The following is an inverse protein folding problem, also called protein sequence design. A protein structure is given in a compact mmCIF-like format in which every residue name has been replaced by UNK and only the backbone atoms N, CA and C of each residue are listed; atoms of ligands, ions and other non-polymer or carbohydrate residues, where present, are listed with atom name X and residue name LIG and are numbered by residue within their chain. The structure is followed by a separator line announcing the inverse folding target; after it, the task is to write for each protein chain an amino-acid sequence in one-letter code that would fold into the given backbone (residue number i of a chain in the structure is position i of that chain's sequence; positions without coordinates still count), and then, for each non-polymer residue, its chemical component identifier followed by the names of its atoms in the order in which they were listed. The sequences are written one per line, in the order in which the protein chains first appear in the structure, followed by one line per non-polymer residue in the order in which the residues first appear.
data_IF_297432505955
#
_entry.id   IF_297432505955
#
_cell.length_a   1.000
_cell.length_b   1.000
_cell.length_c   1.000
_cell.angle_alpha   90.00
_cell.angle_beta   90.00
_cell.angle_gamma   90.00
#
_symmetry.space_group_name_H-M   'P 1'
#
loop_
_entity.id
_entity.type
_entity.pdbx_description
1 polymer ?
#
# COMPACT_ATOMS: atom_id res chain seq x y z
N UNK A 1 -52.44 -1.63 -7.35
CA UNK A 1 -52.46 -1.90 -8.81
C UNK A 1 -53.71 -1.75 -9.19
N UNK A 2 -54.45 -1.69 -10.23
CA UNK A 2 -55.44 -1.45 -10.91
C UNK A 2 -55.40 -2.66 -11.52
N UNK A 3 -55.94 -3.90 -11.85
CA UNK A 3 -56.83 -4.63 -12.14
C UNK A 3 -58.23 -5.17 -12.46
N UNK A 4 -58.38 -4.72 -14.00
CA UNK A 4 -59.36 -4.73 -14.62
C UNK A 4 -60.76 -3.83 -14.40
N UNK A 5 -60.47 -2.72 -13.40
CA UNK A 5 -60.93 -1.52 -12.69
C UNK A 5 -61.29 -1.72 -11.23
N UNK A 6 -60.49 -3.04 -11.01
CA UNK A 6 -60.20 -3.17 -9.06
C UNK A 6 -59.20 -2.68 -8.44
N UNK A 7 -59.55 -1.94 -7.68
CA UNK A 7 -58.00 -1.73 -6.76
C UNK A 7 -57.63 -3.13 -5.98
N UNK A 8 -56.50 -3.74 -6.35
CA UNK A 8 -55.79 -4.05 -5.27
C UNK A 8 -54.87 -3.97 -4.45
N UNK A 9 -54.88 -4.27 -3.24
CA UNK A 9 -53.67 -4.29 -2.49
C UNK A 9 -53.09 -5.61 -2.50
N UNK A 10 -51.27 -5.16 -2.59
CA UNK A 10 -50.53 -6.62 -3.02
C UNK A 10 -49.66 -6.51 -1.46
N UNK A 11 -49.81 -7.21 -0.40
CA UNK A 11 -48.79 -7.26 0.49
C UNK A 11 -47.85 -8.43 0.29
N UNK A 12 -46.48 -7.89 0.09
CA UNK A 12 -45.35 -9.19 -0.20
C UNK A 12 -45.02 -9.17 1.10
N UNK A 13 -44.74 -10.60 2.16
CA UNK A 13 -44.01 -10.66 3.59
C UNK A 13 -42.96 -11.43 3.24
N UNK A 14 -41.90 -11.23 3.52
CA UNK A 14 -40.34 -11.90 3.32
C UNK A 14 -40.31 -13.17 4.28
N UNK A 15 -40.23 -13.96 3.87
CA UNK A 15 -40.06 -15.71 5.02
C UNK A 15 -38.54 -15.09 5.93
N UNK A 16 -39.25 -15.54 7.12
CA UNK A 16 -38.62 -15.13 8.66
C UNK A 16 -36.94 -15.78 8.42
N UNK A 17 -36.02 -14.80 9.09
CA UNK A 17 -34.75 -14.41 8.89
C UNK A 17 -34.30 -15.64 10.22
N UNK A 18 -32.95 -16.13 10.45
CA UNK A 18 -32.36 -16.81 11.31
C UNK A 18 -32.55 -15.75 12.31
N UNK A 19 -33.07 -16.53 13.41
CA UNK A 19 -32.79 -15.30 15.03
C UNK A 19 -34.23 -14.68 15.06
N UNK A 20 -34.85 -14.80 13.84
CA UNK A 20 -36.75 -13.94 14.15
C UNK A 20 -37.07 -14.85 15.14
N UNK A 21 -37.99 -14.13 16.15
CA UNK A 21 -38.55 -14.92 17.10
C UNK A 21 -39.91 -15.66 16.24
N UNK A 22 -40.23 -16.67 17.05
CA UNK A 22 -41.23 -17.44 16.80
C UNK A 22 -42.98 -16.47 16.58
N UNK A 23 -43.13 -16.31 15.99
CA UNK A 23 -44.38 -15.50 16.07
C UNK A 23 -45.69 -16.21 16.03
N UNK A 24 -46.70 -16.12 17.05
CA UNK A 24 -47.76 -17.22 17.85
C UNK A 24 -49.04 -15.85 17.55
N UNK A 25 -50.34 -16.93 16.88
CA UNK A 25 -51.07 -16.22 17.04
C UNK A 25 -51.69 -15.02 18.34
N UNK A 26 -51.41 -14.38 18.10
CA UNK A 26 -52.10 -12.88 19.54
C UNK A 26 -53.43 -12.78 19.99
N UNK A 27 -54.54 -13.40 18.61
CA UNK A 27 -56.48 -13.30 19.09
C UNK A 27 -56.49 -14.37 18.72
N UNK A 28 -57.20 -14.83 19.13
CA UNK A 28 -58.14 -15.87 18.65
C UNK A 28 -58.71 -15.80 17.51
N UNK A 29 -58.38 -16.94 16.40
CA UNK A 29 -59.33 -16.86 14.85
C UNK A 29 -59.58 -18.02 14.64
N UNK A 30 -61.06 -18.06 14.47
CA UNK A 30 -61.99 -19.01 14.68
C UNK A 30 -61.81 -19.98 15.57
N UNK A 31 -61.32 -21.73 15.10
CA UNK A 31 -61.68 -22.30 15.82
C UNK A 31 -59.79 -22.14 16.76
N UNK A 32 -58.82 -21.82 16.35
CA UNK A 32 -57.37 -21.33 16.76
C UNK A 32 -57.38 -20.58 18.13
N UNK A 33 -56.80 -20.90 19.17
CA UNK A 33 -56.59 -20.55 20.25
C UNK A 33 -55.50 -19.48 20.21
N UNK A 34 -55.29 -18.55 20.95
CA UNK A 34 -53.87 -17.58 20.98
C UNK A 34 -52.65 -18.68 21.30
N UNK A 35 -51.78 -18.45 20.58
CA UNK A 35 -50.33 -19.09 20.73
C UNK A 35 -50.28 -19.95 20.05
N UNK A 36 -51.35 -20.29 18.94
CA UNK A 36 -50.77 -21.12 17.70
C UNK A 36 -49.91 -20.84 16.77
N UNK A 37 -48.94 -21.23 16.65
CA UNK A 37 -48.04 -21.15 15.03
C UNK A 37 -48.60 -21.91 13.83
N UNK A 38 -48.61 -20.70 12.75
CA UNK A 38 -48.81 -21.36 11.52
C UNK A 38 -47.52 -20.85 10.52
N UNK A 39 -47.79 -22.57 9.52
CA UNK A 39 -46.84 -21.82 8.26
C UNK A 39 -47.58 -21.94 6.99
N UNK A 40 -46.85 -21.37 6.24
CA UNK A 40 -47.32 -21.32 4.96
C UNK A 40 -46.60 -22.48 3.58
N UNK A 41 -47.47 -23.19 3.38
CA UNK A 41 -47.39 -24.37 2.46
C UNK A 41 -47.46 -23.50 0.66
N UNK A 42 -47.14 -23.96 -0.61
CA UNK A 42 -47.67 -23.51 -1.72
C UNK A 42 -49.26 -23.93 -1.59
N UNK A 43 -49.74 -22.69 -1.58
CA UNK A 43 -51.37 -23.04 -2.16
C UNK A 43 -52.19 -22.67 -0.39
N UNK A 44 -51.20 -22.73 0.99
CA UNK A 44 -52.50 -23.12 2.17
C UNK A 44 -51.70 -22.66 3.14
N UNK A 45 -52.16 -22.20 4.44
CA UNK A 45 -51.65 -22.19 5.40
C UNK A 45 -52.50 -22.82 6.37
N UNK A 46 -50.98 -23.69 7.32
CA UNK A 46 -51.32 -24.75 8.28
C UNK A 46 -51.02 -24.24 9.60
N UNK A 47 -51.86 -25.00 10.57
CA UNK A 47 -51.03 -25.15 11.88
C UNK A 47 -49.36 -25.59 11.64
N UNK A 48 -48.42 -25.31 12.36
CA UNK A 48 -47.45 -25.67 12.21
C UNK A 48 -46.98 -27.27 12.97
N UNK A 49 -46.63 -28.38 12.58
CA UNK A 49 -46.41 -29.76 12.98
C UNK A 49 -45.15 -29.38 13.91
N UNK A 50 -44.81 -30.23 15.09
CA UNK A 50 -43.70 -30.63 15.54
C UNK A 50 -42.27 -30.39 15.00
N UNK A 51 -42.39 -30.91 13.55
CA UNK A 51 -41.23 -30.39 12.64
C UNK A 51 -41.02 -29.36 12.36
N UNK A 52 -42.30 -28.75 11.81
CA UNK A 52 -42.17 -27.43 11.63
C UNK A 52 -41.44 -26.27 12.66
N UNK A 53 -41.90 -26.60 14.07
CA UNK A 53 -41.74 -26.03 15.33
C UNK A 53 -39.96 -25.89 15.35
N UNK A 54 -39.41 -27.47 15.66
CA UNK A 54 -38.00 -27.66 15.73
C UNK A 54 -36.56 -27.16 14.32
N UNK A 55 -37.71 -27.11 13.46
CA UNK A 55 -37.22 -26.34 12.10
C UNK A 55 -37.11 -24.60 12.54
N UNK A 56 -37.96 -24.00 13.10
CA UNK A 56 -38.15 -22.62 13.64
C UNK A 56 -37.31 -22.69 14.85
N UNK A 57 -37.11 -23.40 15.99
CA UNK A 57 -36.48 -23.17 16.83
C UNK A 57 -35.05 -23.37 16.18
N UNK A 58 -34.30 -25.06 15.40
CA UNK A 58 -33.32 -24.21 14.86
C UNK A 58 -32.79 -23.54 14.16
N UNK A 59 -33.65 -22.39 13.85
CA UNK A 59 -33.29 -21.54 13.08
C UNK A 59 -33.37 -20.44 14.29
N UNK A 60 -33.70 -20.10 15.17
CA UNK A 60 -33.98 -18.96 16.02
C UNK A 60 -32.30 -19.52 16.81
N UNK A 61 -31.60 -20.35 17.40
CA UNK A 61 -30.58 -20.68 17.93
C UNK A 61 -30.06 -20.63 17.07
N UNK A 62 -29.66 -20.70 15.67
CA UNK A 62 -28.69 -20.24 14.51
C UNK A 62 -28.32 -18.97 14.79
N UNK A 63 -29.37 -17.78 15.71
CA UNK A 63 -28.86 -15.89 15.18
C UNK A 63 -28.03 -16.18 16.62
N UNK A 64 -28.11 -16.73 17.77
CA UNK A 64 -27.70 -16.89 19.19
C UNK A 64 -25.89 -17.05 18.90
N UNK A 65 -25.20 -17.50 17.36
CA UNK A 65 -23.95 -17.62 17.23
C UNK A 65 -23.24 -16.99 16.04
N UNK A 66 -24.18 -15.83 15.38
CA UNK A 66 -24.02 -15.04 14.16
C UNK A 66 -23.13 -14.04 14.71
N UNK A 67 -21.98 -13.67 13.73
CA UNK A 67 -21.02 -13.05 14.04
C UNK A 67 -21.41 -11.49 13.73
N UNK A 68 -21.95 -10.33 14.23
CA UNK A 68 -22.20 -9.07 14.01
C UNK A 68 -20.91 -7.59 14.07
N UNK A 69 -20.51 -7.92 13.14
CA UNK A 69 -19.00 -6.54 13.17
C UNK A 69 -19.47 -5.81 11.93
N UNK A 70 -19.58 -4.53 12.14
CA UNK A 70 -19.03 -3.54 10.54
C UNK A 70 -17.82 -3.12 10.71
N UNK A 71 -17.40 -3.11 9.55
CA UNK A 71 -15.80 -2.08 8.85
C UNK A 71 -16.14 -1.05 8.50
N UNK A 72 -15.91 0.27 8.73
CA UNK A 72 -15.84 1.46 8.46
C UNK A 72 -14.21 2.36 8.25
N UNK A 73 -14.87 3.31 7.47
CA UNK A 73 -13.46 3.65 7.04
C UNK A 73 -12.77 4.83 8.31
N UNK A 74 -11.49 4.66 8.71
CA UNK A 74 -11.08 6.22 9.68
C UNK A 74 -10.81 6.86 8.85
N UNK A 75 -11.29 7.80 9.05
CA UNK A 75 -10.76 9.31 8.53
C UNK A 75 -11.88 9.97 7.25
N UNK A 76 -10.80 10.40 6.27
CA UNK A 76 -11.68 10.70 5.00
C UNK A 76 -12.22 9.14 3.98
N UNK A 77 -12.92 9.18 3.55
CA UNK A 77 -13.25 7.86 2.42
C UNK A 77 -12.56 8.20 1.38
N UNK A 78 -11.42 8.50 1.21
CA UNK A 78 -10.95 9.35 0.02
C UNK A 78 -9.46 8.27 -0.35
N UNK A 79 -8.92 7.47 -1.01
CA UNK A 79 -7.54 7.05 -2.01
C UNK A 79 -6.79 8.50 -3.16
N UNK A 80 -5.70 8.61 -3.01
CA UNK A 80 -5.23 9.53 -3.58
C UNK A 80 -4.39 8.46 -4.90
N UNK A 81 -4.46 8.96 -6.25
CA UNK A 81 -3.66 8.05 -7.17
C UNK A 81 -2.25 8.30 -6.69
N UNK A 82 -1.50 7.33 -7.52
CA UNK A 82 -0.11 7.29 -7.35
C UNK A 82 0.47 8.60 -7.90
N UNK A 83 1.73 9.32 -7.41
CA UNK A 83 2.28 10.83 -7.82
C UNK A 83 3.51 9.74 -9.13
N UNK A 84 2.92 10.46 -10.30
CA UNK A 84 3.94 9.76 -11.12
C UNK A 84 5.68 10.45 -11.34
N UNK A 85 6.56 10.03 -10.52
CA UNK A 85 7.73 10.87 -10.69
C UNK A 85 8.54 10.53 -11.63
N UNK A 86 8.44 9.78 -12.61
CA UNK A 86 9.12 8.56 -13.55
C UNK A 86 9.56 9.95 -14.27
N UNK A 87 8.87 10.97 -15.25
CA UNK A 87 9.41 11.95 -15.34
C UNK A 87 10.68 13.35 -15.00
N UNK A 88 9.98 13.13 -13.71
CA UNK A 88 10.96 13.77 -13.07
C UNK A 88 12.08 13.00 -12.69
N UNK A 89 12.45 11.90 -12.57
CA UNK A 89 13.63 11.38 -12.35
C UNK A 89 14.23 11.02 -13.71
N UNK A 90 13.30 10.76 -14.68
CA UNK A 90 14.07 10.49 -16.04
C UNK A 90 15.27 11.46 -16.53
N UNK A 91 13.93 13.09 -16.29
CA UNK A 91 14.88 14.41 -16.80
C UNK A 91 15.69 14.64 -15.74
N UNK A 92 15.89 14.44 -14.41
CA UNK A 92 17.06 14.37 -13.75
C UNK A 92 18.76 13.73 -13.97
N UNK A 93 18.23 12.55 -14.62
CA UNK A 93 19.06 11.29 -15.13
C UNK A 93 19.16 11.77 -16.32
N UNK A 94 18.45 12.42 -17.11
CA UNK A 94 19.20 12.96 -18.27
C UNK A 94 20.00 14.10 -17.91
N UNK A 95 19.57 15.10 -16.82
CA UNK A 95 20.20 16.00 -16.56
C UNK A 95 22.16 15.79 -16.79
N UNK A 96 21.83 14.85 -15.59
CA UNK A 96 22.70 14.20 -14.77
C UNK A 96 24.22 13.52 -16.05
N UNK A 97 23.47 12.79 -17.00
CA UNK A 97 24.50 12.15 -18.08
C UNK A 97 24.72 13.19 -18.89
N UNK A 98 23.72 14.37 -19.42
CA UNK A 98 24.16 15.54 -20.02
C UNK A 98 25.59 16.72 -19.44
N UNK A 99 25.40 16.84 -18.85
CA UNK A 99 26.25 17.46 -17.48
C UNK A 99 27.84 16.32 -16.90
N UNK A 100 27.55 14.86 -17.04
CA UNK A 100 28.78 14.46 -16.73
C UNK A 100 29.66 13.25 -18.18
N UNK A 101 28.87 13.07 -18.62
CA UNK A 101 29.01 12.89 -20.16
C UNK A 101 29.54 14.06 -21.16
N UNK A 102 30.84 14.29 -21.13
CA UNK A 102 31.21 14.88 -21.97
C UNK A 102 31.83 14.46 -23.47
N UNK A 103 31.19 15.18 -24.46
CA UNK A 103 31.82 14.70 -25.42
C UNK A 103 33.12 14.84 -25.64
N UNK A 104 33.94 13.50 -25.33
CA UNK A 104 35.42 13.52 -25.69
C UNK A 104 35.77 14.40 -26.99
N UNK A 105 35.20 14.95 -27.62
CA UNK A 105 35.80 15.39 -28.85
C UNK A 105 36.89 16.06 -29.08
N UNK A 106 37.06 17.10 -27.99
CA UNK A 106 38.44 17.40 -27.48
C UNK A 106 39.21 16.90 -26.63
N UNK A 107 40.15 16.50 -26.83
CA UNK A 107 41.57 16.56 -25.83
C UNK A 107 41.72 18.35 -25.44
N UNK A 108 42.41 17.94 -23.93
CA UNK A 108 42.40 19.26 -23.40
C UNK A 108 43.41 19.84 -24.40
N UNK A 109 42.87 21.21 -24.84
CA UNK A 109 43.80 22.31 -25.33
C UNK A 109 44.53 22.43 -24.38
N UNK A 110 46.06 22.18 -24.43
CA UNK A 110 47.19 22.87 -23.69
C UNK A 110 46.83 24.32 -24.16
N UNK A 111 46.71 24.94 -22.86
CA UNK A 111 46.35 26.40 -23.11
C UNK A 111 48.00 26.88 -23.30
N UNK A 112 48.09 27.22 -24.86
CA UNK A 112 49.33 27.57 -25.22
C UNK A 112 49.04 28.86 -25.09
N UNK A 113 48.94 29.24 -24.16
CA UNK A 113 48.42 30.91 -24.14
C UNK A 113 49.73 31.58 -24.77
N UNK A 114 49.14 32.51 -25.68
CA UNK A 114 49.42 33.54 -26.23
C UNK A 114 50.24 34.41 -25.33
N UNK A 115 51.46 34.34 -25.26
CA UNK A 115 52.74 35.05 -24.94
C UNK A 115 52.36 36.55 -24.18
N UNK A 116 52.15 36.40 -22.89
CA UNK A 116 52.64 37.15 -21.89
C UNK A 116 54.62 37.26 -21.65
N UNK A 117 55.39 37.48 -21.65
CA UNK A 117 56.73 37.59 -21.34
C UNK A 117 57.29 37.69 -20.46
N UNK A 118 58.19 36.85 -19.75
CA UNK A 118 58.79 36.74 -18.57
C UNK A 118 58.41 35.82 -17.41
N UNK A 119 58.22 35.03 -17.51
CA UNK A 119 57.82 34.18 -16.48
C UNK A 119 58.95 32.27 -16.80
N UNK A 120 60.26 32.56 -15.76
CA UNK A 120 60.86 31.64 -15.71
C UNK A 120 60.98 29.87 -16.56
N UNK A 121 62.16 29.63 -17.21
CA UNK A 121 61.97 28.39 -18.02
C UNK A 121 61.72 27.26 -16.59
N UNK A 122 62.54 27.93 -15.40
CA UNK A 122 62.21 26.41 -14.21
C UNK A 122 60.92 25.76 -14.28
N UNK A 123 60.07 26.31 -14.25
CA UNK A 123 58.64 26.01 -14.02
C UNK A 123 57.35 25.80 -15.11
N UNK A 124 58.07 26.02 -16.22
CA UNK A 124 57.99 25.21 -17.90
C UNK A 124 58.42 24.23 -17.67
N UNK A 125 59.35 23.73 -17.54
CA UNK A 125 60.04 22.55 -17.45
C UNK A 125 59.92 21.36 -16.33
N UNK A 126 59.55 22.18 -15.25
CA UNK A 126 58.70 21.66 -14.33
C UNK A 126 57.64 21.21 -14.50
N UNK A 127 56.81 21.90 -14.80
CA UNK A 127 55.75 21.52 -15.67
C UNK A 127 55.74 20.30 -16.48
N UNK A 128 56.16 20.46 -17.88
CA UNK A 128 56.52 19.42 -18.46
C UNK A 128 56.83 17.91 -18.08
N UNK A 129 57.54 18.09 -16.78
CA UNK A 129 58.15 16.94 -16.17
C UNK A 129 57.58 16.20 -15.82
N UNK A 130 55.83 16.64 -15.24
CA UNK A 130 55.15 16.03 -14.12
C UNK A 130 53.79 16.22 -15.39
N UNK A 131 53.62 16.60 -16.47
CA UNK A 131 52.72 16.56 -17.27
C UNK A 131 52.59 15.05 -17.50
N UNK A 132 53.10 13.70 -17.47
CA UNK A 132 52.94 12.29 -18.03
C UNK A 132 52.06 11.64 -16.71
N UNK A 133 52.16 12.41 -15.62
CA UNK A 133 51.70 11.87 -14.65
C UNK A 133 50.64 12.53 -14.03
N UNK A 134 49.88 14.20 -14.73
CA UNK A 134 48.78 14.28 -14.46
C UNK A 134 47.94 14.11 -15.56
N UNK A 135 47.90 13.13 -16.25
CA UNK A 135 47.12 12.08 -17.33
C UNK A 135 46.24 11.41 -16.46
N UNK A 136 45.29 11.68 -17.17
CA UNK A 136 43.90 11.08 -16.80
C UNK A 136 43.76 9.28 -17.00
N UNK A 137 43.58 8.52 -15.67
CA UNK A 137 44.31 6.72 -16.33
C UNK A 137 43.66 6.02 -16.29
N UNK A 138 42.14 6.68 -16.08
CA UNK A 138 40.55 6.28 -16.40
C UNK A 138 40.54 6.47 -17.95
N UNK A 139 40.16 5.28 -19.35
CA UNK A 139 39.69 5.40 -20.35
C UNK A 139 38.22 6.16 -20.38
N UNK A 140 38.10 7.11 -21.10
CA UNK A 140 37.22 7.74 -21.31
C UNK A 140 35.16 7.16 -21.69
N UNK A 141 35.51 5.59 -22.05
CA UNK A 141 35.17 5.01 -21.85
C UNK A 141 34.46 4.36 -20.46
N UNK A 142 35.63 4.07 -19.63
CA UNK A 142 35.43 3.92 -18.53
C UNK A 142 34.94 4.67 -17.27
N UNK A 143 35.03 5.88 -17.29
CA UNK A 143 34.49 6.69 -17.17
C UNK A 143 32.84 7.46 -17.50
N UNK A 144 32.85 7.53 -18.45
CA UNK A 144 31.48 7.07 -18.94
C UNK A 144 30.39 6.07 -18.40
N UNK A 145 30.95 5.10 -18.29
CA UNK A 145 30.33 3.81 -17.84
C UNK A 145 30.49 4.09 -16.49
N UNK A 146 31.34 4.68 -15.56
CA UNK A 146 30.99 4.52 -14.13
C UNK A 146 30.13 5.84 -13.78
N UNK A 147 29.57 6.99 -14.88
CA UNK A 147 28.77 7.94 -14.72
C UNK A 147 27.25 7.21 -15.20
N UNK A 148 27.29 6.33 -15.84
CA UNK A 148 26.07 5.84 -16.11
C UNK A 148 25.49 4.66 -15.17
N UNK A 149 26.34 4.14 -14.39
CA UNK A 149 26.68 3.24 -13.27
C UNK A 149 25.71 3.95 -11.99
N UNK A 150 26.36 5.25 -11.91
CA UNK A 150 26.40 6.08 -10.97
C UNK A 150 24.53 6.89 -11.32
N UNK A 151 24.29 7.06 -12.46
CA UNK A 151 22.60 7.49 -12.41
C UNK A 151 21.82 6.26 -12.73
N UNK A 152 22.25 5.00 -13.09
CA UNK A 152 21.39 4.11 -12.69
C UNK A 152 20.69 4.08 -11.51
N UNK A 153 21.77 4.19 -10.42
CA UNK A 153 21.96 3.60 -9.13
C UNK A 153 21.13 4.38 -8.51
N UNK A 154 21.49 6.19 -8.89
CA UNK A 154 20.86 7.32 -8.29
C UNK A 154 18.59 7.39 -8.68
N UNK A 155 18.83 6.70 -9.67
CA UNK A 155 17.61 6.46 -10.36
C UNK A 155 16.36 5.53 -9.03
N UNK A 156 17.22 4.36 -9.16
CA UNK A 156 16.99 2.97 -8.17
C UNK A 156 16.39 4.00 -6.54
N UNK A 157 17.41 4.70 -6.52
CA UNK A 157 17.73 5.80 -5.07
C UNK A 157 16.10 6.61 -4.75
N UNK A 158 15.73 7.01 -5.80
CA UNK A 158 14.69 7.86 -6.04
C UNK A 158 13.82 7.50 -6.25
N UNK A 159 13.25 6.13 -6.85
CA UNK A 159 11.88 5.39 -6.88
C UNK A 159 11.66 4.92 -5.30
N UNK A 160 12.78 4.33 -4.63
CA UNK A 160 12.91 3.80 -3.02
C UNK A 160 12.09 5.32 -2.19
N UNK A 161 12.63 6.45 -2.71
CA UNK A 161 12.43 7.86 -1.68
C UNK A 161 10.56 8.23 -2.51
N UNK A 162 10.53 7.76 -3.39
CA UNK A 162 9.12 7.77 -4.30
C UNK A 162 8.52 7.13 -2.96
N UNK A 163 8.81 5.98 -3.10
CA UNK A 163 7.79 4.97 -2.26
C UNK A 163 7.57 5.42 -0.66
N UNK A 164 8.66 6.25 -0.25
CA UNK A 164 8.97 6.26 1.40
C UNK A 164 8.21 7.63 1.29
N UNK A 165 7.69 8.44 0.48
CA UNK A 165 7.02 9.53 -0.33
C UNK A 165 5.30 8.97 0.41
N UNK A 166 4.89 8.06 -0.72
CA UNK A 166 4.02 7.22 0.02
C UNK A 166 3.37 6.75 1.05
N UNK A 167 4.42 5.97 1.36
CA UNK A 167 3.91 5.59 2.58
C UNK A 167 3.81 6.52 3.83
N UNK A 168 4.42 7.46 3.31
CA UNK A 168 4.34 9.00 4.36
C UNK A 168 3.06 9.78 4.21
N UNK A 169 2.41 9.80 3.70
CA UNK A 169 1.03 10.36 2.55
C UNK A 169 -0.01 10.16 3.42
N UNK A 170 -0.81 10.92 4.11
CA UNK A 170 -1.81 10.60 4.80
C UNK A 170 -3.07 10.39 3.38
N UNK A 171 -3.10 10.72 2.45
CA UNK A 171 -3.85 10.00 1.65
C UNK A 171 -3.71 8.91 0.51
N UNK A 172 -2.37 8.48 0.83
CA UNK A 172 -2.31 6.88 0.35
C UNK A 172 -2.32 6.23 1.61
N UNK A 173 -2.97 6.33 2.83
CA UNK A 173 -3.01 5.73 3.85
C UNK A 173 -4.65 5.03 4.06
N UNK A 174 -4.95 4.24 3.75
CA UNK A 174 -5.98 3.28 4.35
C UNK A 174 -5.92 2.82 5.69
N UNK A 175 -7.15 3.24 6.54
CA UNK A 175 -6.87 2.87 8.07
C UNK A 175 -8.47 2.57 8.27
N UNK A 176 -9.08 1.17 8.40
CA UNK A 176 -10.23 0.70 8.94
C UNK A 176 -10.74 0.65 10.56
N UNK A 177 -12.04 0.64 11.09
CA UNK A 177 -12.47 0.62 12.24
C UNK A 177 -13.20 -0.62 12.30
N UNK A 178 -13.29 -1.49 13.19
CA UNK A 178 -13.86 -2.66 13.55
C UNK A 178 -14.40 -2.23 14.47
N UNK A 179 -16.00 -2.33 14.61
CA UNK A 179 -16.91 -1.70 15.60
C UNK A 179 -17.98 -3.01 15.86
N UNK A 180 -18.09 -3.55 17.29
CA UNK A 180 -18.69 -4.54 17.35
C UNK A 180 -19.81 -4.28 17.71
N UNK A 181 -20.93 -4.49 17.86
CA UNK A 181 -22.58 -4.40 18.08
C UNK A 181 -23.15 -4.65 19.79
N UNK A 182 -22.90 -5.82 20.01
CA UNK A 182 -23.37 -6.61 21.43
C UNK A 182 -22.82 -7.40 22.12
N UNK A 183 -21.84 -8.50 21.28
CA UNK A 183 -21.44 -9.38 22.52
C UNK A 183 -19.83 -9.77 22.36
N UNK A 184 -19.13 -10.40 23.19
CA UNK A 184 -17.97 -10.05 22.76
C UNK A 184 -17.30 -11.41 22.00
N UNK A 185 -16.74 -10.86 21.03
CA UNK A 185 -15.80 -12.18 19.60
C UNK A 185 -14.69 -12.24 19.68
N UNK A 186 -14.30 -13.72 19.88
CA UNK A 186 -13.00 -14.06 20.01
C UNK A 186 -12.11 -14.48 18.46
N UNK A 187 -10.65 -14.37 18.69
CA UNK A 187 -10.40 -14.27 17.91
C UNK A 187 -10.94 -13.79 16.01
N UNK A 188 -11.28 -12.83 16.16
CA UNK A 188 -11.94 -12.23 14.58
C UNK A 188 -10.95 -12.07 13.39
N UNK A 189 -10.91 -13.02 13.00
CA UNK A 189 -9.78 -12.62 11.98
C UNK A 189 -10.69 -11.57 10.34
N UNK A 190 -10.09 -10.60 9.69
CA UNK A 190 -11.08 -9.64 8.82
C UNK A 190 -10.35 -9.89 7.37
N UNK A 191 -10.82 -10.06 6.51
CA UNK A 191 -9.96 -10.23 5.20
C UNK A 191 -10.56 -9.17 4.41
N UNK A 192 -9.74 -7.87 3.95
CA UNK A 192 -10.25 -6.65 3.28
C UNK A 192 -9.84 -7.02 1.51
N UNK A 193 -10.68 -6.90 0.66
CA UNK A 193 -10.22 -7.15 -0.90
C UNK A 193 -10.77 -5.32 -1.46
N UNK A 194 -9.25 -4.89 -1.93
CA UNK A 194 -9.45 -3.36 -2.16
C UNK A 194 -9.36 -3.91 -3.53
N UNK A 195 -10.45 -3.50 -4.85
CA UNK A 195 -10.87 -3.14 -5.78
C UNK A 195 -10.10 -2.33 -6.24
N UNK A 196 -8.88 -1.83 -7.53
CA UNK A 196 -9.01 -0.33 -8.47
C UNK A 196 -7.87 -0.09 -7.51
N UNK A 197 -7.11 -0.32 -6.78
CA UNK A 197 -5.84 -0.25 -5.77
C UNK A 197 -4.86 -0.48 -5.97
N UNK A 198 -3.58 0.01 -5.90
CA UNK A 198 -2.35 -1.11 -5.84
C UNK A 198 -1.49 -1.15 -4.28
N UNK A 199 -0.86 -1.63 -4.06
CA UNK A 199 0.17 -1.56 -2.81
C UNK A 199 1.46 -0.99 -2.93
N UNK A 200 1.68 -0.21 -2.15
CA UNK A 200 3.09 0.20 -2.10
C UNK A 200 3.83 -0.02 -1.24
N UNK A 201 4.59 -1.45 -0.96
CA UNK A 201 5.10 -1.66 -0.09
C UNK A 201 6.44 -0.65 0.62
N UNK A 202 6.10 -0.35 1.97
CA UNK A 202 6.37 0.90 2.56
C UNK A 202 7.68 0.21 3.02
N UNK A 203 9.24 0.79 2.71
CA UNK A 203 10.39 0.73 3.34
C UNK A 203 10.50 1.72 4.29
N UNK A 204 10.16 1.33 5.72
CA UNK A 204 9.77 2.21 6.67
C UNK A 204 11.92 2.17 7.01
N UNK A 205 12.13 3.78 6.95
CA UNK A 205 13.26 3.92 7.66
C UNK A 205 13.51 5.77 7.51
N UNK A 206 15.17 5.87 7.70
CA UNK A 206 16.37 6.61 7.11
C UNK A 206 15.86 7.21 5.54
N UNK A 207 15.83 7.98 5.17
CA UNK A 207 15.98 8.68 3.87
C UNK A 207 17.40 8.08 2.66
N UNK A 208 16.88 7.16 2.07
CA UNK A 208 17.83 6.51 1.23
C UNK A 208 19.09 7.25 0.57
N UNK A 209 20.18 7.61 1.08
CA UNK A 209 21.32 8.65 0.54
C UNK A 209 21.74 8.22 -0.64
N UNK A 210 22.33 8.96 -1.38
CA UNK A 210 22.52 8.93 -2.86
C UNK A 210 23.95 7.58 -2.38
N UNK A 211 24.19 6.99 -3.93
CA UNK A 211 25.39 6.65 -3.83
C UNK A 211 26.85 7.64 -3.98
N UNK A 212 27.95 7.30 -3.79
CA UNK A 212 29.35 8.16 -4.01
C UNK A 212 29.54 8.62 -5.23
N UNK A 213 29.41 10.03 -5.17
CA UNK A 213 29.45 10.81 -6.66
C UNK A 213 30.81 9.85 -7.27
N UNK A 214 30.99 9.94 -8.84
CA UNK A 214 32.14 9.20 -9.60
C UNK A 214 33.27 10.40 -9.16
N UNK A 215 33.93 10.29 -9.09
CA UNK A 215 35.71 11.44 -9.43
C UNK A 215 35.38 12.16 -10.35
N UNK A 216 35.40 13.55 -10.47
CA UNK A 216 35.48 14.25 -12.09
C UNK A 216 36.71 13.84 -12.92
N UNK A 217 36.15 13.78 -14.28
CA UNK A 217 37.65 13.52 -15.38
C UNK A 217 38.58 14.72 -14.95
N UNK A 218 39.71 14.05 -14.92
CA UNK A 218 41.15 14.42 -14.81
C UNK A 218 41.30 14.57 -13.36
N UNK A 219 40.87 13.66 -12.52
CA UNK A 219 41.57 13.69 -10.85
C UNK A 219 42.15 12.61 -10.22
N UNK A 220 41.53 11.32 -11.38
CA UNK A 220 42.49 10.19 -10.94
C UNK A 220 43.94 10.45 -12.16
N UNK A 221 45.14 10.79 -11.28
CA UNK A 221 46.25 10.90 -11.83
C UNK A 221 47.29 9.95 -11.32
N UNK A 222 48.98 9.87 -11.72
CA UNK A 222 49.53 9.07 -11.40
C UNK A 222 50.23 9.67 -9.89
N UNK A 223 49.85 10.74 -9.80
CA UNK A 223 50.15 11.13 -8.27
C UNK A 223 48.84 10.98 -7.22
N UNK A 224 47.86 10.65 -7.21
CA UNK A 224 46.79 10.23 -7.02
C UNK A 224 47.08 8.63 -6.74
N UNK A 225 47.63 7.90 -5.27
CA UNK A 225 47.50 6.55 -5.12
C UNK A 225 45.98 5.59 -5.80
N UNK A 226 46.09 4.61 -6.15
CA UNK A 226 44.92 4.32 -6.93
C UNK A 226 43.94 3.95 -5.45
N UNK A 227 42.99 4.42 -5.26
CA UNK A 227 42.12 3.58 -4.37
C UNK A 227 41.79 3.02 -4.82
N UNK A 228 42.01 2.03 -4.42
CA UNK A 228 41.16 0.59 -4.74
C UNK A 228 40.07 1.05 -5.13
N UNK A 229 39.22 0.52 -6.03
CA UNK A 229 37.97 1.17 -6.64
C UNK A 229 37.65 -0.06 -5.99
N UNK A 230 36.46 0.38 -4.21
CA UNK A 230 35.97 -1.11 -4.22
C UNK A 230 34.80 -1.38 -4.69
N UNK A 231 35.42 -1.28 -6.21
CA UNK A 231 33.59 -2.16 -7.53
C UNK A 231 33.51 -3.57 -7.73
N UNK A 232 34.59 -4.43 -6.78
CA UNK A 232 34.52 -5.69 -6.77
C UNK A 232 34.40 -6.18 -5.45
N UNK A 233 34.01 -5.18 -3.64
CA UNK A 233 33.31 -5.93 -2.91
C UNK A 233 32.06 -4.98 -2.67
N UNK A 234 31.20 -5.82 -3.21
CA UNK A 234 29.95 -6.01 -2.61
C UNK A 234 30.19 -5.33 -1.07
N UNK A 235 30.56 -4.66 -0.45
CA UNK A 235 30.15 -4.53 1.07
C UNK A 235 28.37 -4.66 0.92
N UNK A 236 28.11 -5.73 1.79
CA UNK A 236 27.24 -6.00 2.52
C UNK A 236 27.05 -4.80 3.64
N UNK A 237 26.67 -3.64 3.04
CA UNK A 237 25.94 -2.91 4.53
C UNK A 237 24.68 -3.54 5.13
N UNK A 238 24.72 -4.44 5.42
CA UNK A 238 24.17 -5.25 6.82
C UNK A 238 24.17 -3.89 7.79
N UNK A 239 23.22 -3.24 7.88
CA UNK A 239 23.73 -2.79 9.05
C UNK A 239 23.15 -3.37 10.30
N UNK A 240 24.25 -4.36 10.71
CA UNK A 240 24.21 -4.48 11.96
C UNK A 240 23.72 -3.88 13.02
N UNK A 241 22.43 -2.89 13.18
CA UNK A 241 21.99 -2.77 14.01
C UNK A 241 22.08 -3.65 15.24
N UNK A 242 22.46 -3.58 16.79
CA UNK A 242 22.35 -4.11 17.26
C UNK A 242 20.98 -4.17 17.65
N UNK A 243 19.95 -5.14 16.93
CA UNK A 243 19.05 -5.98 17.73
C UNK A 243 18.70 -5.81 19.19
N UNK A 244 18.81 -5.04 19.84
CA UNK A 244 18.12 -5.36 20.97
C UNK A 244 16.66 -5.73 20.92
N UNK A 245 17.07 -7.26 21.24
CA UNK A 245 15.73 -7.95 21.76
C UNK A 245 15.05 -7.39 22.64
N UNK A 246 14.42 -6.14 22.65
CA UNK A 246 13.21 -5.70 23.28
C UNK A 246 11.56 -6.66 22.54
N UNK A 247 12.14 -7.80 23.10
CA UNK A 247 10.47 -8.95 23.01
C UNK A 247 9.58 -7.66 23.67
N UNK A 248 9.51 -6.15 22.85
CA UNK A 248 8.22 -5.71 22.96
C UNK A 248 7.49 -6.67 21.65
N UNK A 249 6.40 -7.28 21.98
CA UNK A 249 4.58 -7.42 21.56
C UNK A 249 4.90 -7.51 20.18
N UNK A 250 5.36 -8.61 19.37
CA UNK A 250 5.52 -8.28 18.03
C UNK A 250 4.04 -8.22 17.53
N UNK A 251 3.60 -6.62 16.89
CA UNK A 251 2.76 -6.35 15.93
C UNK A 251 2.57 -7.51 14.74
N UNK A 252 1.54 -8.19 14.86
CA UNK A 252 0.99 -9.29 13.62
C UNK A 252 0.67 -8.32 12.62
N UNK A 253 1.83 -7.95 11.95
CA UNK A 253 1.78 -6.96 10.66
C UNK A 253 0.47 -7.85 9.53
N UNK A 254 -0.17 -7.11 8.98
CA UNK A 254 -1.23 -7.45 7.96
C UNK A 254 -0.45 -8.36 7.03
N UNK A 255 -1.00 -9.51 6.37
CA UNK A 255 -0.75 -10.31 5.36
C UNK A 255 -0.79 -9.72 4.25
N UNK A 256 -0.90 -8.76 3.40
CA UNK A 256 -1.10 -8.04 2.05
C UNK A 256 -0.27 -8.84 1.12
N UNK A 257 -1.58 -9.34 0.05
CA UNK A 257 -1.47 -10.11 -1.25
C UNK A 257 -1.87 -9.25 -2.48
N UNK A 258 -1.62 -9.07 -3.68
CA UNK A 258 -1.38 -7.85 -4.76
C UNK A 258 -1.74 -9.36 -5.71
N UNK A 259 -2.96 -8.74 -6.67
CA UNK A 259 -2.99 -9.15 -7.77
C UNK A 259 -3.39 -8.28 -8.84
N UNK A 260 -2.79 -7.83 -9.56
CA UNK A 260 -2.86 -6.52 -10.65
C UNK A 260 -3.31 -5.19 -9.59
N UNK A 261 -4.70 -4.68 -10.35
CA UNK A 261 -5.34 -3.64 -9.62
C UNK A 261 -6.22 -4.42 -8.06
N UNK A 262 -6.03 -5.74 -7.92
CA UNK A 262 -6.86 -5.89 -6.84
C UNK A 262 -5.76 -6.48 -5.46
N UNK A 263 -6.27 -6.01 -4.50
CA UNK A 263 -5.16 -6.05 -3.30
C UNK A 263 -5.95 -6.62 -2.06
N UNK A 264 -5.68 -8.14 -1.93
CA UNK A 264 -6.01 -8.64 -0.39
C UNK A 264 -5.45 -8.46 0.68
N UNK A 265 -5.79 -7.87 1.83
CA UNK A 265 -5.36 -7.76 2.95
C UNK A 265 -6.08 -8.30 3.80
N UNK A 266 -5.55 -9.34 4.85
CA UNK A 266 -5.68 -10.17 5.90
C UNK A 266 -4.90 -9.68 6.97
N UNK A 267 -5.76 -9.51 7.98
CA UNK A 267 -5.38 -8.61 9.13
C UNK A 267 -5.31 -9.86 10.39
N UNK A 268 -4.48 -10.26 11.28
CA UNK A 268 -4.41 -10.98 12.76
C UNK A 268 -5.42 -10.99 13.26
N UNK A 269 -5.82 -12.12 13.87
CA UNK A 269 -6.81 -12.11 14.80
C UNK A 269 -7.00 -11.61 15.70
N UNK A 270 -8.63 -10.71 16.34
CA UNK A 270 -8.77 -9.64 17.39
C UNK A 270 -9.03 -10.10 17.91
N UNK A 271 -9.46 -10.49 19.33
CA UNK A 271 -10.44 -10.12 20.24
C UNK A 271 -11.46 -8.66 20.38
N UNK A 272 -12.68 -8.61 20.31
CA UNK A 272 -13.48 -7.72 20.11
C UNK A 272 -14.65 -8.13 21.41
N UNK A 273 -14.57 -6.51 22.44
CA UNK A 273 -15.70 -6.64 23.66
C UNK A 273 -17.02 -5.82 22.95
N UNK A 274 -17.79 -6.47 23.60
CA UNK A 274 -18.70 -5.53 23.65
C UNK A 274 -18.74 -4.35 23.04
N UNK A 275 -19.54 -3.47 22.30
CA UNK A 275 -19.25 -1.58 21.55
C UNK A 275 -18.35 -1.95 21.36
N UNK A 276 -17.19 -2.30 21.17
CA UNK A 276 -15.66 -2.13 21.17
C UNK A 276 -15.44 -1.45 20.04
N UNK A 277 -14.39 -0.26 19.78
CA UNK A 277 -14.37 0.20 18.10
C UNK A 277 -12.65 -0.37 18.49
N UNK A 278 -12.05 -1.02 17.56
CA UNK A 278 -10.57 -0.65 17.24
C UNK A 278 -10.31 -0.53 15.99
N UNK A 279 -9.46 0.22 15.82
CA UNK A 279 -8.92 1.00 14.63
C UNK A 279 -7.83 -0.25 14.58
N UNK A 280 -7.92 -0.67 13.06
CA UNK A 280 -7.23 -2.05 12.29
C UNK A 280 -5.27 -0.98 12.02
N UNK A 281 -4.21 -1.65 11.58
CA UNK A 281 -3.58 -1.29 10.73
C UNK A 281 -3.36 -0.72 9.84
N UNK A 282 -2.55 0.55 9.60
CA UNK A 282 -2.81 1.37 8.52
C UNK A 282 -1.88 0.86 7.60
N UNK A 283 -2.65 0.44 5.91
CA UNK A 283 -1.71 0.16 4.65
C UNK A 283 -1.49 1.12 3.74
N UNK A 284 -0.49 1.35 3.12
CA UNK A 284 -0.17 2.14 2.23
C UNK A 284 -1.06 1.68 0.79
N UNK A 285 -1.70 2.07 0.28
CA UNK A 285 -2.26 2.07 -1.45
C UNK A 285 -2.73 3.03 -1.79
N UNK A 286 -2.47 3.29 -3.16
CA UNK A 286 -2.86 4.04 -4.00
C UNK A 286 -3.73 3.22 -5.05
N UNK A 287 -4.87 4.79 -5.24
CA UNK A 287 -6.24 4.58 -6.26
C UNK A 287 -5.38 4.37 -8.01
N UNK A 288 -5.94 3.33 -8.48
CA UNK A 288 -5.11 2.55 -10.10
C UNK A 288 -5.56 4.32 -10.67
N UNK A 289 -6.89 4.76 -10.54
CA UNK A 289 -7.17 5.85 -11.56
C UNK A 289 -7.95 6.96 -10.56
N UNK A 290 -7.52 8.10 -10.79
CA UNK A 290 -8.44 9.33 -10.36
C UNK A 290 -10.49 9.67 -10.62
N UNK A 291 -10.43 9.08 -11.81
CA UNK A 291 -11.91 9.00 -11.99
C UNK A 291 -12.87 7.51 -11.50
N UNK A 292 -12.42 6.85 -10.99
CA UNK A 292 -13.36 5.74 -10.51
C UNK A 292 -13.08 4.92 -9.46
N UNK A 293 -14.29 5.07 -8.62
CA UNK A 293 -14.01 4.47 -7.22
C UNK A 293 -13.27 3.84 -6.85
N UNK A 294 -12.57 3.55 -5.59
CA UNK A 294 -12.03 2.19 -5.29
C UNK A 294 -12.92 1.70 -4.19
N UNK A 295 -12.86 0.53 -4.82
CA UNK A 295 -14.21 -0.48 -4.08
C UNK A 295 -13.64 -1.22 -2.76
N UNK A 296 -13.99 -1.40 -1.85
CA UNK A 296 -13.59 -2.09 -0.51
C UNK A 296 -14.84 -3.15 -0.39
N UNK A 297 -14.12 -4.60 -0.34
CA UNK A 297 -15.26 -5.78 0.04
C UNK A 297 -14.45 -5.98 1.37
N UNK A 298 -15.20 -6.23 2.62
CA UNK A 298 -14.81 -7.23 3.47
C UNK A 298 -15.80 -8.52 3.83
N UNK A 299 -14.62 -9.35 4.90
CA UNK A 299 -15.26 -10.79 4.79
C UNK A 299 -14.59 -10.54 6.88
N UNK A 300 -15.25 -11.08 7.48
CA UNK A 300 -14.73 -11.37 9.10
C UNK A 300 -15.38 -12.36 9.31
N UNK A 301 -15.08 -13.50 10.61
CA UNK A 301 -14.67 -14.75 10.94
C UNK A 301 -14.52 -14.73 12.35
N UNK A 302 -15.02 -15.83 13.43
CA UNK A 302 -14.37 -15.43 14.55
C UNK A 302 -14.69 -17.18 14.75
N UNK A 303 -13.78 -17.01 16.00
CA UNK A 303 -13.44 -18.74 16.80
C UNK A 303 -14.77 -19.27 17.16
N UNK A 304 -15.51 -18.07 18.19
CA UNK A 304 -16.60 -18.45 19.22
C UNK A 304 -17.54 -17.86 18.56
N UNK A 305 -17.98 -18.42 16.88
CA UNK A 305 -19.12 -17.94 16.54
C UNK A 305 -19.03 -18.74 15.32
N UNK A 306 -20.50 -18.92 14.94
CA UNK A 306 -20.84 -19.42 13.40
C UNK A 306 -20.85 -18.55 12.45
N UNK A 307 -20.44 -18.61 10.99
CA UNK A 307 -20.80 -17.70 9.97
C UNK A 307 -19.74 -16.70 9.92
N UNK A 308 -20.16 -16.11 8.65
CA UNK A 308 -19.28 -15.00 8.07
C UNK A 308 -20.11 -13.86 7.93
N UNK A 309 -19.51 -12.56 8.13
CA UNK A 309 -19.81 -11.01 8.33
C UNK A 309 -19.36 -10.98 7.05
N UNK A 310 -19.93 -10.09 6.17
CA UNK A 310 -19.46 -9.53 4.87
C UNK A 310 -20.36 -7.74 5.04
N UNK A 311 -19.25 -7.14 3.87
CA UNK A 311 -19.57 -5.61 3.91
C UNK A 311 -18.63 -5.07 2.83
N UNK A 312 -19.64 -3.88 2.39
CA UNK A 312 -19.06 -2.93 1.47
C UNK A 312 -18.89 -1.65 1.79
N UNK A 313 -17.68 -1.10 1.35
CA UNK A 313 -17.23 0.30 1.43
C UNK A 313 -16.39 1.10 -0.14
N UNK A 314 -16.80 2.47 0.09
CA UNK A 314 -16.65 2.57 -0.94
C UNK A 314 -15.93 3.82 -0.96
N UNK A 315 -14.44 4.31 -1.68
CA UNK A 315 -13.69 5.61 -1.13
C UNK A 315 -13.65 6.17 -2.54
N UNK A 316 -13.33 7.59 -2.39
CA UNK A 316 -13.25 8.36 -3.31
C UNK A 316 -12.09 8.19 -4.14
N UNK A 317 -11.67 8.45 -5.69
CA UNK A 317 -10.22 8.52 -6.14
C UNK A 317 -10.00 10.16 -5.52
N UNK A 318 -8.88 10.30 -6.03
CA UNK A 318 -8.36 11.70 -6.37
C UNK A 318 -6.90 11.92 -6.44
N UNK A 319 -6.82 12.68 -7.65
CA UNK A 319 -5.21 13.20 -7.97
C UNK A 319 -4.32 13.50 -6.65
N UNK A 320 -2.94 12.86 -6.81
CA UNK A 320 -1.71 12.62 -5.99
C UNK A 320 -1.85 14.26 -5.62
N UNK A 321 -1.61 14.86 -4.13
CA UNK A 321 -1.03 16.03 -3.53
C UNK A 321 0.26 15.81 -2.85
N UNK A 322 0.52 14.59 -3.46
CA UNK A 322 2.29 14.92 -2.86
C UNK A 322 3.12 15.64 -3.42
N UNK A 323 3.86 16.41 -2.80
CA UNK A 323 5.12 17.25 -3.14
C UNK A 323 6.43 16.60 -3.92
N UNK A 324 6.70 15.96 -4.97
CA UNK A 324 7.75 15.60 -5.44
C UNK A 324 8.98 16.67 -5.89
N UNK A 325 8.76 17.96 -5.30
CA UNK A 325 9.66 18.92 -5.24
C UNK A 325 10.94 18.10 -4.22
N UNK A 326 10.61 17.01 -3.03
CA UNK A 326 11.10 17.02 -1.77
C UNK A 326 11.77 15.52 -2.48
N UNK A 327 11.76 14.83 -3.61
CA UNK A 327 12.04 13.57 -4.15
C UNK A 327 13.40 13.97 -5.15
N UNK A 328 14.51 15.73 -4.74
CA UNK A 328 15.79 15.35 -5.20
C UNK A 328 16.30 16.26 -3.74
N UNK A 329 15.38 16.82 -2.87
CA UNK A 329 16.34 17.17 -1.54
C UNK A 329 17.14 16.17 -0.98
#
# INVERSE_FOLDING_TARGET
MDHEGVKVLVVTVDPPRAGDPIHTLRKRLRNFEPGVVFTRLPGQTVQASPAHIEMLERRLLTSANQLDVAVGIHGEPVLEVAANGEPIIERWAAAQLKERIRPLSEPPRLVTGERSSAASSSVADMLAGIAPFLGERRTSERYNNEVRHYVSACQEVLGKRLKQLHARHPGSRLQLVLTNTDRPFAAVEVTIKVEGARHVEAEEGAWVAFPKEPDPWGSQTVLTPPVPSFGDMVTPYSGAGLAVNLEGVRRSLPRVRQVREDVTILYSPIDLRPHARRVLEAITLTAADADQPVRVSWTSTGSNVNGVCQGRVTLASRPSSIDLSQLLA
#
